data_IF_482195552128
#
_entry.id   IF_482195552128
#
_cell.length_a   1.000
_cell.length_b   1.000
_cell.length_c   1.000
_cell.angle_alpha   90.00
_cell.angle_beta   90.00
_cell.angle_gamma   90.00
#
_symmetry.space_group_name_H-M   'P 1'
#
loop_
_entity.id
_entity.type
_entity.pdbx_description
1 polymer ?
#
# COMPACT_ATOMS: atom_id res chain seq x y z
N UNK A 1 12.11 -8.78 5.61
CA UNK A 1 10.79 -9.64 5.45
C UNK A 1 9.73 -8.46 5.29
N UNK A 2 9.14 -8.98 4.04
CA UNK A 2 8.09 -8.21 3.39
C UNK A 2 6.82 -9.32 3.18
N UNK A 3 5.80 -8.44 3.04
CA UNK A 3 4.50 -9.32 2.68
C UNK A 3 3.52 -8.69 1.80
N UNK A 4 3.60 -9.30 1.17
CA UNK A 4 2.56 -8.82 0.03
C UNK A 4 1.18 -9.89 -0.50
N UNK A 5 -0.19 -9.37 -0.82
CA UNK A 5 -1.13 -9.96 -0.99
C UNK A 5 -2.44 -9.94 -1.69
N UNK A 6 -2.67 -11.26 -2.42
CA UNK A 6 -3.98 -10.72 -3.60
C UNK A 6 -4.93 -11.37 -3.04
N UNK A 7 -5.80 -11.56 -4.04
CA UNK A 7 -7.15 -12.39 -3.12
C UNK A 7 -7.06 -14.09 -2.65
N UNK A 8 -6.09 -14.79 -3.00
CA UNK A 8 -5.79 -15.73 -2.91
C UNK A 8 -4.78 -16.21 -2.04
N UNK A 9 -3.98 -15.41 -2.57
CA UNK A 9 -1.96 -15.62 -1.69
C UNK A 9 -1.63 -14.57 -1.06
N UNK A 10 -0.39 -14.87 -0.33
CA UNK A 10 0.04 -13.97 0.39
C UNK A 10 1.65 -14.34 0.08
N UNK A 11 2.71 -14.04 -0.05
CA UNK A 11 3.87 -14.09 -0.14
C UNK A 11 4.77 -13.68 0.96
N UNK A 12 5.40 -13.93 1.60
CA UNK A 12 6.31 -13.58 2.67
C UNK A 12 7.76 -13.43 2.25
N UNK A 13 8.69 -12.63 1.55
CA UNK A 13 9.81 -12.71 1.13
C UNK A 13 10.41 -12.10 1.96
N UNK A 14 11.72 -12.44 2.41
CA UNK A 14 12.87 -12.78 3.08
C UNK A 14 14.34 -12.18 2.47
N UNK A 15 15.08 -11.41 3.36
CA UNK A 15 16.27 -11.12 2.57
C UNK A 15 17.03 -11.93 2.20
N UNK A 16 17.23 -13.09 2.89
CA UNK A 16 17.85 -14.52 2.08
C UNK A 16 17.43 -14.70 0.57
N UNK A 17 15.83 -14.18 0.60
CA UNK A 17 15.62 -14.61 -1.27
C UNK A 17 14.76 -15.51 -1.00
N UNK A 18 14.56 -16.15 0.56
CA UNK A 18 13.64 -16.95 0.53
C UNK A 18 12.39 -16.62 0.70
N UNK A 19 11.07 -16.94 0.03
CA UNK A 19 9.75 -17.02 -0.31
C UNK A 19 8.98 -17.81 -0.01
N UNK A 20 8.31 -17.30 1.50
CA UNK A 20 6.60 -18.36 1.72
C UNK A 20 5.62 -17.96 1.02
N UNK A 21 4.95 -19.07 0.27
CA UNK A 21 3.63 -18.78 -0.35
C UNK A 21 2.45 -19.40 0.61
N UNK A 22 2.20 -18.52 0.38
CA UNK A 22 0.85 -19.38 1.41
C UNK A 22 -0.77 -18.82 0.60
N UNK A 23 -1.44 -19.83 0.36
CA UNK A 23 -2.55 -19.82 -0.41
C UNK A 23 -3.90 -19.89 0.62
N UNK A 24 -4.58 -18.99 0.64
CA UNK A 24 -5.46 -18.64 1.45
C UNK A 24 -6.44 -19.66 2.25
N UNK A 25 -6.77 -20.56 1.15
CA UNK A 25 -7.78 -21.54 1.19
C UNK A 25 -7.04 -22.68 2.28
N UNK A 26 -5.64 -22.74 2.52
CA UNK A 26 -5.06 -23.58 3.56
C UNK A 26 -4.51 -22.94 4.43
N UNK A 27 -4.91 -21.69 5.00
CA UNK A 27 -4.91 -21.08 6.47
C UNK A 27 -5.77 -21.75 7.16
N UNK A 28 -5.62 -22.78 8.18
CA UNK A 28 -6.35 -22.88 9.06
C UNK A 28 -5.29 -22.35 10.61
N UNK A 29 -5.70 -23.63 11.49
CA UNK A 29 -5.06 -23.71 13.35
C UNK A 29 -3.57 -23.22 13.04
N UNK A 30 -2.90 -23.68 11.85
CA UNK A 30 -1.48 -24.03 11.87
C UNK A 30 -0.98 -23.26 10.52
N UNK A 31 0.06 -22.56 10.05
CA UNK A 31 0.32 -22.06 8.91
C UNK A 31 1.02 -22.86 8.30
N UNK A 32 1.59 -23.65 7.30
CA UNK A 32 2.47 -23.95 6.38
C UNK A 32 3.45 -22.43 6.32
N UNK A 33 4.61 -22.00 7.11
CA UNK A 33 6.04 -21.12 6.84
C UNK A 33 6.75 -21.78 6.18
N UNK A 34 6.96 -23.34 5.66
CA UNK A 34 8.26 -23.35 4.98
C UNK A 34 8.44 -23.00 3.41
N UNK A 35 9.57 -22.21 3.60
CA UNK A 35 9.82 -21.74 2.22
C UNK A 35 9.56 -22.69 0.85
N UNK A 36 9.23 -22.42 -0.08
CA UNK A 36 8.79 -23.01 -1.38
C UNK A 36 9.39 -22.40 -2.27
N UNK A 37 10.14 -21.07 -2.33
CA UNK A 37 11.03 -20.70 -3.81
C UNK A 37 12.49 -20.18 -2.53
N UNK A 38 13.51 -19.45 -4.01
CA UNK A 38 14.54 -18.79 -3.28
C UNK A 38 14.06 -18.05 -4.76
N UNK A 39 14.29 -16.78 -4.43
CA UNK A 39 14.85 -15.67 -5.81
C UNK A 39 15.25 -14.48 -5.22
N UNK A 40 16.33 -14.17 -6.55
CA UNK A 40 17.01 -13.06 -5.89
C UNK A 40 16.16 -11.81 -6.26
N UNK A 41 15.52 -11.39 -5.41
CA UNK A 41 14.23 -9.96 -4.96
C UNK A 41 14.72 -9.08 -4.56
N UNK A 42 15.14 -7.83 -5.66
CA UNK A 42 15.25 -5.98 -4.83
C UNK A 42 14.31 -5.44 -4.39
N UNK A 43 12.99 -5.91 -4.46
CA UNK A 43 11.82 -5.78 -3.69
C UNK A 43 10.86 -6.29 -3.07
N UNK A 44 9.49 -6.07 -3.32
CA UNK A 44 8.18 -6.31 -2.76
C UNK A 44 8.24 -7.71 -3.94
N UNK A 45 7.85 -9.25 -3.22
CA UNK A 45 7.50 -10.00 -4.40
C UNK A 45 6.09 -10.04 -4.30
N UNK A 46 4.95 -9.81 -5.30
CA UNK A 46 3.63 -9.55 -5.34
C UNK A 46 2.99 -11.34 -6.12
N UNK A 47 2.16 -11.78 -5.43
CA UNK A 47 1.15 -12.98 -6.06
C UNK A 47 0.23 -12.61 -6.79
N UNK A 48 0.09 -12.72 -8.00
CA UNK A 48 -0.84 -12.09 -9.13
C UNK A 48 -1.35 -12.93 -10.11
N UNK A 49 -2.42 -13.61 -10.48
CA UNK A 49 -3.09 -14.16 -11.14
C UNK A 49 -2.34 -15.07 -11.40
N UNK A 50 -2.18 -15.88 -10.57
CA UNK A 50 -1.51 -17.33 -10.57
C UNK A 50 0.25 -17.65 -10.86
N UNK A 51 1.11 -16.47 -10.43
CA UNK A 51 2.28 -15.79 -11.03
C UNK A 51 2.74 -15.52 -9.72
N UNK A 52 3.85 -14.68 -10.11
CA UNK A 52 5.10 -14.18 -8.96
C UNK A 52 5.64 -13.01 -9.90
N UNK A 53 5.27 -11.73 -9.21
CA UNK A 53 5.42 -10.72 -9.85
C UNK A 53 6.85 -10.18 -9.24
N UNK A 54 8.08 -10.88 -9.75
CA UNK A 54 9.52 -9.96 -8.84
C UNK A 54 10.43 -9.06 -9.55
N UNK A 55 10.49 -8.09 -8.85
CA UNK A 55 11.29 -6.99 -8.86
C UNK A 55 12.85 -7.22 -9.16
N UNK A 56 13.50 -7.58 -9.71
CA UNK A 56 15.01 -7.68 -9.55
C UNK A 56 16.29 -6.75 -9.66
N UNK A 57 17.63 -6.80 -9.72
CA UNK A 57 18.67 -6.48 -9.33
C UNK A 57 18.56 -5.30 -10.81
N UNK A 58 18.27 -5.99 -11.44
CA UNK A 58 18.19 -5.47 -13.28
C UNK A 58 17.40 -4.20 -13.26
N UNK A 59 16.78 -3.68 -12.52
CA UNK A 59 15.63 -2.75 -12.36
C UNK A 59 14.46 -3.32 -13.65
N UNK A 60 14.30 -4.16 -13.85
CA UNK A 60 13.02 -4.75 -14.02
C UNK A 60 11.97 -5.57 -12.92
N UNK A 61 11.14 -5.79 -13.55
CA UNK A 61 10.24 -6.82 -12.53
C UNK A 61 9.95 -7.87 -13.68
N UNK A 62 10.20 -9.52 -13.21
CA UNK A 62 9.90 -10.40 -14.20
C UNK A 62 8.35 -11.11 -13.42
N UNK A 63 8.22 -12.14 -14.47
CA UNK A 63 6.86 -12.75 -14.41
C UNK A 63 7.02 -14.35 -14.00
N UNK A 64 7.28 -14.79 -13.03
CA UNK A 64 7.77 -16.55 -12.79
C UNK A 64 6.34 -17.12 -12.37
N UNK A 65 5.94 -18.31 -12.60
CA UNK A 65 5.08 -18.98 -11.91
C UNK A 65 5.59 -19.38 -10.61
N UNK A 66 4.48 -20.69 -9.29
CA UNK A 66 4.54 -20.60 -8.35
C UNK A 66 5.73 -21.81 -8.29
N UNK A 67 5.73 -22.37 -9.02
CA UNK A 67 6.87 -22.88 -9.23
C UNK A 67 8.58 -22.55 -9.16
N UNK A 68 8.55 -21.22 -9.59
CA UNK A 68 9.86 -20.65 -9.83
C UNK A 68 10.50 -20.14 -11.32
N UNK A 69 9.60 -20.92 -12.30
CA UNK A 69 10.16 -20.84 -13.33
C UNK A 69 9.69 -19.61 -14.19
N UNK A 70 10.49 -18.79 -15.50
CA UNK A 70 9.62 -17.68 -16.41
C UNK A 70 8.13 -18.22 -16.89
N UNK A 71 7.28 -17.46 -16.54
CA UNK A 71 5.99 -17.50 -16.80
C UNK A 71 5.79 -16.43 -18.48
N UNK A 72 4.75 -16.78 -19.00
CA UNK A 72 3.90 -15.78 -20.11
C UNK A 72 3.43 -14.69 -19.45
N UNK A 73 4.32 -13.50 -20.04
CA UNK A 73 3.86 -11.95 -19.88
C UNK A 73 4.90 -11.41 -20.47
N UNK A 74 4.87 -9.76 -20.36
CA UNK A 74 5.69 -8.43 -20.27
C UNK A 74 6.41 -8.26 -19.24
N UNK A 75 7.63 -8.34 -19.19
CA UNK A 75 8.46 -7.87 -18.01
C UNK A 75 8.23 -5.94 -18.09
N UNK A 76 8.73 -6.03 -16.96
CA UNK A 76 8.62 -3.89 -16.83
C UNK A 76 9.65 -3.45 -16.40
N UNK A 77 10.16 -2.38 -17.28
CA UNK A 77 10.77 -2.06 -16.24
C UNK A 77 10.79 -1.12 -14.92
N UNK A 78 11.37 -1.08 -13.57
CA UNK A 78 11.20 -0.66 -12.52
C UNK A 78 12.14 -0.12 -11.86
N UNK A 79 13.17 0.72 -11.71
CA UNK A 79 14.07 1.28 -11.06
C UNK A 79 13.15 1.56 -9.35
N UNK A 80 13.89 0.59 -8.56
CA UNK A 80 13.84 1.48 -7.20
C UNK A 80 12.26 0.53 -6.78
N UNK A 81 11.93 -0.06 -7.15
CA UNK A 81 11.17 -0.83 -6.43
C UNK A 81 10.79 -1.11 -5.27
N UNK A 82 9.79 -0.21 -4.55
CA UNK A 82 9.64 0.51 -3.06
C UNK A 82 8.09 -0.79 -2.51
N UNK A 83 7.16 -0.78 -3.32
CA UNK A 83 5.79 -1.20 -2.76
C UNK A 83 4.89 -1.99 -3.94
N UNK A 84 4.64 -2.76 -3.35
CA UNK A 84 3.46 -2.93 -4.45
C UNK A 84 2.21 -3.34 -4.01
N UNK A 85 1.04 -3.15 -4.43
CA UNK A 85 -0.47 -3.36 -3.99
C UNK A 85 -1.43 -4.13 -5.38
N UNK A 86 -2.25 -4.34 -4.82
CA UNK A 86 -3.34 -5.11 -5.36
C UNK A 86 -4.41 -4.37 -5.71
N UNK A 87 -5.15 -3.87 -6.58
CA UNK A 87 -6.19 -3.32 -6.92
C UNK A 87 -7.16 -4.13 -7.86
N UNK A 88 -8.38 -3.63 -7.96
CA UNK A 88 -9.69 -4.63 -8.40
C UNK A 88 -9.27 -4.26 -10.38
N UNK A 89 -8.00 -3.17 -10.40
CA UNK A 89 -7.59 -3.58 -12.30
C UNK A 89 -6.37 -4.25 -11.88
N UNK A 90 -5.75 -4.19 -11.36
CA UNK A 90 -4.53 -5.41 -11.38
C UNK A 90 -3.48 -5.04 -9.86
N UNK A 91 -2.24 -5.84 -10.53
CA UNK A 91 -0.83 -5.22 -9.32
C UNK A 91 -0.26 -4.19 -9.70
N UNK A 92 -0.04 -3.21 -8.77
CA UNK A 92 0.87 -1.67 -9.11
C UNK A 92 1.69 -1.95 -8.07
N UNK A 93 2.89 -1.37 -9.06
CA UNK A 93 4.62 -1.72 -8.05
C UNK A 93 5.04 -0.28 -8.61
N UNK A 94 5.13 0.38 -7.73
CA UNK A 94 5.96 1.98 -7.38
C UNK A 94 7.30 1.64 -7.59
N UNK A 95 7.90 2.81 -8.33
CA UNK A 95 9.07 2.69 -9.29
C UNK A 95 9.43 4.19 -8.88
N UNK A 96 10.87 4.74 -9.11
CA UNK A 96 11.44 5.66 -8.96
C UNK A 96 10.36 7.04 -10.28
N UNK A 97 10.49 6.36 -11.08
CA UNK A 97 9.83 7.25 -12.40
C UNK A 97 7.90 7.26 -12.15
N UNK A 98 7.75 6.33 -11.45
CA UNK A 98 6.17 6.24 -11.84
C UNK A 98 5.53 4.98 -11.13
N UNK A 99 4.55 4.35 -11.55
CA UNK A 99 4.34 3.58 -11.29
C UNK A 99 4.31 2.19 -12.62
N UNK A 100 4.36 0.93 -11.96
CA UNK A 100 3.63 -0.31 -12.89
C UNK A 100 3.07 -0.96 -12.56
N UNK A 101 1.65 -0.92 -13.74
CA UNK A 101 0.43 -1.57 -13.51
C UNK A 101 0.39 -2.94 -14.04
N UNK A 102 0.13 -4.47 -13.15
CA UNK A 102 0.24 -5.71 -14.90
C UNK A 102 -1.40 -6.02 -14.25
N UNK A 103 -1.76 -6.37 -15.25
CA UNK A 103 -3.20 -6.57 -16.04
C UNK A 103 -3.25 -8.29 -16.59
N UNK A 104 -4.49 -8.49 -16.46
CA UNK A 104 -4.54 -10.46 -17.05
C UNK A 104 -4.71 -10.22 -17.94
N UNK A 105 -4.60 -10.39 -19.48
CA UNK A 105 -5.06 -10.68 -20.96
C UNK A 105 -6.14 -11.81 -20.79
N UNK A 106 -7.02 -11.64 -21.63
CA UNK A 106 -7.54 -12.50 -22.16
C UNK A 106 -6.36 -13.66 -23.07
N UNK A 107 -6.56 -15.24 -22.28
CA UNK A 107 -5.76 -15.83 -22.42
C UNK A 107 -4.56 -16.04 -21.42
N UNK A 108 -4.27 -15.50 -20.60
CA UNK A 108 -3.50 -15.84 -19.27
C UNK A 108 -2.27 -15.19 -18.60
N UNK A 109 -2.16 -14.38 -20.16
CA UNK A 109 -0.54 -13.95 -19.83
C UNK A 109 -0.63 -12.35 -18.95
N UNK A 110 0.10 -11.56 -18.65
CA UNK A 110 -0.18 -10.57 -17.60
C UNK A 110 0.50 -9.56 -19.15
N UNK A 111 0.24 -8.80 -18.89
CA UNK A 111 0.22 -7.48 -19.42
C UNK A 111 0.96 -6.32 -18.44
N UNK A 112 1.91 -5.34 -19.33
CA UNK A 112 2.57 -4.52 -18.17
C UNK A 112 2.24 -3.31 -19.05
N UNK A 113 2.19 -2.38 -18.05
CA UNK A 113 1.58 -0.45 -18.64
C UNK A 113 1.94 0.75 -17.45
N UNK A 114 3.35 1.30 -18.23
CA UNK A 114 4.24 2.27 -17.10
C UNK A 114 3.41 3.32 -16.79
N UNK A 115 2.67 3.57 -15.79
CA UNK A 115 2.21 5.18 -15.21
C UNK A 115 3.35 6.29 -14.82
N UNK A 116 4.09 6.93 -15.66
CA UNK A 116 4.86 7.57 -15.25
C UNK A 116 4.46 9.25 -14.42
N UNK A 117 4.91 9.77 -13.54
CA UNK A 117 4.70 10.75 -13.05
C UNK A 117 4.44 11.88 -13.62
N UNK A 118 3.45 13.10 -13.48
CA UNK A 118 3.39 14.12 -14.11
C UNK A 118 4.10 15.30 -14.10
N UNK A 119 4.78 15.02 -12.94
CA UNK A 119 5.74 16.39 -11.70
C UNK A 119 7.12 15.49 -11.69
N UNK A 120 8.18 16.16 -11.15
CA UNK A 120 9.24 15.68 -10.44
C UNK A 120 8.69 16.41 -9.02
N UNK A 121 8.57 15.08 -8.19
CA UNK A 121 8.27 15.22 -6.79
C UNK A 121 8.65 14.00 -6.34
N UNK A 122 9.13 13.53 -5.25
CA UNK A 122 9.67 12.29 -4.56
C UNK A 122 8.75 11.02 -4.63
N UNK A 123 9.10 9.89 -5.49
CA UNK A 123 8.29 9.04 -5.25
C UNK A 123 7.70 8.18 -4.00
N UNK A 124 6.56 7.98 -3.54
CA UNK A 124 5.97 7.15 -2.91
C UNK A 124 7.16 5.84 -1.93
N UNK A 125 7.26 5.66 -1.12
CA UNK A 125 8.10 4.49 -0.46
C UNK A 125 6.81 3.51 0.26
N UNK A 126 5.58 3.56 -0.05
CA UNK A 126 4.51 2.86 0.24
C UNK A 126 3.11 3.37 -0.17
N UNK A 127 2.19 2.70 -1.26
CA UNK A 127 0.80 2.91 -1.66
C UNK A 127 0.06 2.02 -1.24
N UNK A 128 -1.00 2.63 -0.51
CA UNK A 128 -2.28 1.95 0.02
C UNK A 128 -3.61 2.36 -0.37
N UNK A 129 -4.47 1.73 -0.34
CA UNK A 129 -6.22 2.30 -0.57
C UNK A 129 -6.72 1.04 0.03
N UNK A 130 -8.27 1.46 -0.32
CA UNK A 130 -9.42 1.14 0.51
C UNK A 130 -9.32 -0.59 -0.29
N UNK A 131 -9.45 -1.94 0.02
CA UNK A 131 -8.98 -3.30 -0.37
C UNK A 131 -10.71 -3.42 -1.65
N UNK A 132 -10.42 -3.67 -2.76
CA UNK A 132 -10.96 -3.98 -3.93
C UNK A 132 -11.25 -2.98 -4.20
N UNK A 133 -10.79 -1.60 -4.48
CA UNK A 133 -10.76 -0.46 -5.38
C UNK A 133 -9.65 0.21 -6.31
N UNK A 134 -9.78 1.09 -6.80
CA UNK A 134 -8.62 1.33 -7.84
C UNK A 134 -8.15 2.34 -7.33
N UNK A 135 -7.83 3.23 -6.51
CA UNK A 135 -7.41 3.82 -6.07
C UNK A 135 -6.02 3.42 -5.31
N UNK A 136 -4.89 4.01 -5.20
CA UNK A 136 -3.83 4.22 -4.28
C UNK A 136 -3.66 5.19 -3.85
N UNK A 137 -3.13 5.74 -2.51
CA UNK A 137 -2.20 6.74 -2.35
C UNK A 137 -1.08 6.68 -1.22
N UNK A 138 0.12 7.43 -1.31
CA UNK A 138 1.38 7.32 -0.64
C UNK A 138 2.10 8.86 -0.36
N UNK A 139 2.74 9.32 0.48
CA UNK A 139 3.14 10.14 1.18
C UNK A 139 4.55 10.65 0.11
N UNK A 140 4.41 11.93 -0.43
CA UNK A 140 5.22 12.40 -1.59
C UNK A 140 6.45 13.72 -0.84
N UNK A 141 7.24 12.85 0.09
CA UNK A 141 8.25 13.38 1.03
C UNK A 141 7.63 14.30 1.65
N UNK A 142 8.27 15.86 1.96
CA UNK A 142 7.44 17.28 2.21
C UNK A 142 6.85 17.60 1.88
N UNK A 143 6.48 17.53 0.30
CA UNK A 143 5.29 17.90 -0.29
C UNK A 143 4.16 17.81 -0.59
N UNK A 144 3.51 16.44 -0.12
CA UNK A 144 2.65 16.27 0.11
C UNK A 144 2.07 14.65 -0.12
N UNK A 145 1.11 14.52 -0.57
CA UNK A 145 0.96 12.80 -0.83
C UNK A 145 0.48 13.30 -2.47
N UNK A 146 0.97 11.54 -3.28
CA UNK A 146 0.49 10.99 -4.32
C UNK A 146 -0.62 10.70 -4.63
N UNK A 147 -1.72 10.72 -5.13
CA UNK A 147 -3.04 9.93 -5.73
C UNK A 147 -2.92 10.14 -6.95
N UNK A 148 -2.75 7.84 -7.07
CA UNK A 148 -2.87 7.50 -8.34
C UNK A 148 -4.03 6.83 -8.38
N UNK A 149 -4.99 7.16 -9.53
CA UNK A 149 -6.43 6.73 -10.06
C UNK A 149 -5.97 5.17 -10.95
N UNK A 150 -5.61 4.33 -10.54
CA UNK A 150 -4.99 2.73 -11.90
C UNK A 150 -5.91 2.53 -12.89
N UNK A 151 -7.15 3.24 -12.29
CA UNK A 151 -8.24 2.95 -14.17
C UNK A 151 -7.69 3.84 -14.93
N UNK A 152 -7.83 5.32 -14.67
CA UNK A 152 -7.15 6.34 -15.43
C UNK A 152 -5.87 6.41 -15.86
N UNK A 153 -4.80 5.74 -15.16
CA UNK A 153 -3.40 5.44 -15.55
C UNK A 153 -3.29 7.27 -14.69
N UNK A 154 -3.32 7.81 -13.99
CA UNK A 154 -3.40 8.98 -13.91
C UNK A 154 -2.50 9.28 -12.69
N UNK A 155 -1.69 9.82 -12.06
CA UNK A 155 -1.35 10.20 -10.32
C UNK A 155 -1.68 12.02 -10.46
N UNK A 156 -1.68 12.26 -9.55
CA UNK A 156 -2.35 13.53 -8.90
C UNK A 156 -1.54 14.13 -8.04
N UNK A 157 -0.52 15.21 -7.67
CA UNK A 157 0.35 15.48 -6.53
C UNK A 157 -0.56 16.40 -5.63
N UNK A 158 -0.89 15.82 -4.29
CA UNK A 158 -2.14 16.56 -3.49
C UNK A 158 -0.86 17.10 -2.76
N UNK A 159 -0.63 18.59 -3.16
CA UNK A 159 0.00 19.42 -2.20
C UNK A 159 -0.73 19.87 -0.47
N UNK A 160 0.30 19.77 0.10
CA UNK A 160 -0.07 20.07 1.69
C UNK A 160 0.99 21.08 2.41
N UNK A 161 0.59 21.32 3.00
CA UNK A 161 1.34 22.88 3.71
C UNK A 161 1.96 22.14 4.88
N UNK A 162 1.64 21.33 5.44
CA UNK A 162 2.46 20.25 6.39
C UNK A 162 2.78 19.03 5.76
N UNK A 163 3.93 18.55 6.71
CA UNK A 163 4.62 17.38 5.99
C UNK A 163 3.36 16.00 6.64
N UNK A 164 3.23 14.99 5.93
CA UNK A 164 2.43 14.20 5.71
C UNK A 164 3.44 12.63 6.44
N UNK A 165 2.87 11.73 7.17
CA UNK A 165 3.65 10.57 7.64
C UNK A 165 2.86 9.60 6.83
N UNK A 166 1.54 9.48 6.61
CA UNK A 166 0.37 8.54 5.62
C UNK A 166 -0.32 8.92 5.25
N UNK A 167 -0.57 8.31 4.12
CA UNK A 167 -1.84 8.68 2.90
C UNK A 167 -2.55 7.39 2.30
N UNK A 168 -3.42 7.45 2.40
CA UNK A 168 -4.43 5.89 2.18
C UNK A 168 -5.61 6.02 0.97
N UNK A 169 -5.72 6.57 -0.04
CA UNK A 169 -6.74 6.68 -1.01
C UNK A 169 -8.58 5.39 -0.45
N UNK A 170 -9.24 6.10 -0.42
CA UNK A 170 -10.72 6.14 -0.45
C UNK A 170 -11.14 4.98 -1.09
N UNK A 171 -10.85 5.65 -2.65
CA UNK A 171 -11.26 5.08 -3.77
C UNK A 171 -12.46 5.08 -4.17
N UNK A 172 -13.11 6.22 -3.07
CA UNK A 172 -14.99 6.41 -3.82
C UNK A 172 -14.96 7.51 -5.25
N UNK A 173 -16.37 7.91 -5.26
CA UNK A 173 -16.47 8.20 -6.46
C UNK A 173 -15.68 9.90 -6.41
N UNK A 174 -15.58 10.62 -5.22
CA UNK A 174 -15.06 11.70 -4.80
C UNK A 174 -13.33 11.69 -4.64
N UNK A 175 -12.82 10.73 -5.29
CA UNK A 175 -11.63 10.30 -5.07
C UNK A 175 -10.58 10.75 -3.68
N UNK A 176 -10.99 10.66 -2.83
CA UNK A 176 -10.50 11.18 -1.22
C UNK A 176 -9.50 10.82 -0.66
N UNK A 177 -8.44 11.51 -0.48
CA UNK A 177 -7.73 10.88 0.21
C UNK A 177 -7.49 10.68 1.80
N UNK A 178 -7.34 9.63 2.87
CA UNK A 178 -7.54 9.37 4.12
C UNK A 178 -5.64 10.37 4.31
N UNK A 179 -4.85 11.14 5.27
CA UNK A 179 -3.92 11.30 5.64
C UNK A 179 -3.56 11.61 6.72
N UNK A 180 -2.50 11.27 7.53
CA UNK A 180 -2.04 11.75 9.01
C UNK A 180 -0.87 12.97 8.16
N UNK A 181 -1.22 14.14 9.22
CA UNK A 181 0.33 14.78 8.90
C UNK A 181 1.15 14.48 10.68
N UNK A 182 2.35 15.38 10.46
CA UNK A 182 3.25 15.45 11.23
C UNK A 182 2.56 16.04 12.85
N UNK A 183 1.83 16.53 13.03
CA UNK A 183 0.87 16.91 14.20
C UNK A 183 0.24 16.01 14.89
N UNK A 184 -0.11 15.03 13.98
CA UNK A 184 -0.75 13.55 14.98
C UNK A 184 -2.21 14.33 14.20
N UNK A 185 -2.73 14.70 13.17
CA UNK A 185 -4.14 14.90 13.04
C UNK A 185 -4.32 13.87 11.25
N UNK A 186 -5.60 13.72 11.35
CA UNK A 186 -6.07 13.22 10.29
C UNK A 186 -6.95 14.00 9.30
N UNK A 187 -6.62 13.94 8.09
CA UNK A 187 -6.86 14.80 7.37
C UNK A 187 -7.69 14.15 6.63
N UNK A 188 -9.07 14.50 5.94
CA UNK A 188 -9.21 14.38 4.19
C UNK A 188 -9.07 15.10 3.58
N UNK A 189 -8.50 14.88 2.20
CA UNK A 189 -8.58 15.30 1.12
C UNK A 189 -9.29 15.48 -0.19
N UNK A 190 -9.56 16.32 -0.70
CA UNK A 190 -10.24 16.05 -2.13
C UNK A 190 -9.30 16.19 -3.04
N UNK A 191 -9.03 15.46 -4.75
CA UNK A 191 -8.31 15.54 -5.57
C UNK A 191 -7.51 16.81 -6.24
N UNK A 192 -8.13 17.71 -5.73
CA UNK A 192 -7.57 19.06 -5.63
C UNK A 192 -6.37 19.72 -4.48
N UNK A 193 -6.70 18.69 -3.38
CA UNK A 193 -5.47 18.70 -2.07
C UNK A 193 -6.57 19.78 -1.32
N UNK A 194 -7.69 20.08 -1.96
CA UNK A 194 -8.59 21.14 -0.56
C UNK A 194 -8.62 20.29 0.56
N UNK A 195 -8.57 20.38 2.06
CA UNK A 195 -9.02 19.71 3.17
C UNK A 195 -10.41 19.92 3.21
N UNK A 196 -11.21 18.99 3.42
CA UNK A 196 -12.70 18.69 3.48
C UNK A 196 -12.78 18.51 5.17
N UNK A 197 -11.75 17.56 5.88
CA UNK A 197 -12.42 17.42 6.91
C UNK A 197 -10.33 17.29 7.79
N UNK A 198 -10.66 18.02 9.25
CA UNK A 198 -9.61 17.55 10.05
C UNK A 198 -9.96 17.10 11.46
N UNK A 199 -9.26 16.55 11.92
CA UNK A 199 -9.57 16.02 13.43
C UNK A 199 -8.66 17.14 14.16
N UNK A 200 -8.99 16.83 15.62
CA UNK A 200 -8.24 17.40 16.70
C UNK A 200 -6.49 16.60 16.73
N UNK A 201 -5.00 17.05 17.34
CA UNK A 201 -4.11 15.99 16.96
C UNK A 201 -4.79 14.91 18.31
N UNK A 202 -4.67 13.42 17.53
CA UNK A 202 -4.53 12.51 17.96
C UNK A 202 -3.59 11.58 18.41
N UNK A 203 -2.49 12.01 17.68
CA UNK A 203 -1.29 10.89 18.01
C UNK A 203 -0.27 11.80 18.16
N UNK A 204 0.06 13.14 18.48
CA UNK A 204 0.49 13.98 18.77
C UNK A 204 2.00 13.26 19.51
N UNK A 205 1.77 12.51 20.18
CA UNK A 205 2.95 11.94 21.32
C UNK A 205 3.75 10.85 20.41
N UNK A 206 2.98 10.16 19.69
CA UNK A 206 3.75 8.55 18.48
C UNK A 206 3.88 9.25 17.97
N UNK A 207 3.18 10.14 16.53
CA UNK A 207 4.28 11.33 15.91
C UNK A 207 5.39 12.07 15.99
N UNK A 208 5.94 12.29 16.92
CA UNK A 208 6.83 13.05 17.65
C UNK A 208 8.16 12.34 17.86
N UNK A 209 7.77 10.66 18.71
CA UNK A 209 8.82 10.12 18.81
C UNK A 209 8.83 8.77 17.03
N UNK A 210 10.35 9.36 16.67
CA UNK A 210 10.60 8.30 15.60
C UNK A 210 10.21 6.57 15.89
N UNK A 211 10.43 6.19 16.92
CA UNK A 211 10.31 4.91 17.03
C UNK A 211 9.08 4.22 16.90
N UNK A 212 7.91 5.29 17.26
CA UNK A 212 6.53 5.08 17.51
C UNK A 212 5.90 5.41 16.39
N UNK A 213 6.55 6.40 15.66
CA UNK A 213 5.98 6.91 14.32
C UNK A 213 6.07 5.92 12.92
N UNK A 214 7.18 5.13 12.84
CA UNK A 214 7.42 3.93 12.11
C UNK A 214 6.32 3.06 12.57
N UNK A 215 5.95 2.86 13.68
CA UNK A 215 4.67 1.96 13.82
C UNK A 215 3.28 2.12 13.82
N UNK A 216 3.19 3.49 13.85
CA UNK A 216 1.45 4.43 13.31
C UNK A 216 1.18 3.69 11.97
N UNK A 217 -0.07 2.99 12.18
CA UNK A 217 -0.31 2.64 10.59
C UNK A 217 -2.37 3.72 10.16
N UNK A 218 -2.49 3.62 9.54
CA UNK A 218 -3.32 4.27 8.97
C UNK A 218 -4.12 3.20 7.71
N UNK A 219 -5.29 2.50 8.08
CA UNK A 219 -6.56 1.66 7.38
C UNK A 219 -7.26 2.30 7.22
N UNK A 220 -8.10 2.02 5.96
CA UNK A 220 -9.80 2.64 5.79
C UNK A 220 -10.27 1.80 4.94
N UNK A 221 -11.78 1.81 5.64
CA UNK A 221 -12.99 0.79 4.86
C UNK A 221 -13.40 2.54 4.55
N UNK A 222 -15.26 1.55 3.70
CA UNK A 222 -16.24 2.54 3.26
C UNK A 222 -16.38 3.73 4.01
N UNK A 223 -16.21 3.60 5.73
CA UNK A 223 -16.71 5.33 6.47
C UNK A 223 -15.74 4.93 7.50
N UNK A 224 -14.74 4.45 7.73
CA UNK A 224 -13.48 4.56 9.43
C UNK A 224 -12.58 4.34 8.30
N UNK A 225 -11.77 5.54 9.01
CA UNK A 225 -10.19 5.13 9.01
C UNK A 225 -9.86 4.85 10.60
N UNK A 226 -8.96 4.01 10.54
CA UNK A 226 -8.21 2.95 11.89
C UNK A 226 -7.09 3.24 12.09
N UNK A 227 -6.62 3.87 12.93
CA UNK A 227 -5.02 4.51 13.29
C UNK A 227 -4.85 4.45 14.43
N UNK A 228 -3.31 3.35 14.54
CA UNK A 228 -2.68 2.73 15.52
C UNK A 228 -2.57 4.16 15.95
N UNK A 229 -2.48 4.29 17.66
CA UNK A 229 -1.57 4.87 18.76
C UNK A 229 -0.91 4.36 19.92
N UNK A 230 0.89 3.80 19.24
CA UNK A 230 1.57 3.22 20.21
C UNK A 230 1.75 4.06 21.16
N UNK A 231 1.68 5.21 21.03
CA UNK A 231 2.52 5.88 22.48
C UNK A 231 1.44 5.42 23.33
N UNK A 232 -0.11 5.78 23.32
CA UNK A 232 -1.15 5.48 24.07
C UNK A 232 -1.96 4.08 24.16
N UNK A 233 -0.96 3.31 23.54
CA UNK A 233 -1.42 1.69 23.78
C UNK A 233 -3.00 1.45 22.57
N UNK A 234 -3.33 1.83 21.73
CA UNK A 234 -4.52 2.49 21.35
C UNK A 234 -5.11 2.40 19.93
N UNK A 235 -5.84 1.65 19.33
CA UNK A 235 -6.30 1.94 18.30
C UNK A 235 -7.79 2.91 18.12
N UNK A 236 -7.35 3.89 17.22
CA UNK A 236 -8.47 4.74 16.94
C UNK A 236 -9.52 4.74 15.44
N UNK A 237 -10.99 4.51 16.28
CA UNK A 237 -11.70 4.48 14.09
C UNK A 237 -12.38 5.68 14.70
N UNK A 238 -12.04 6.55 13.10
CA UNK A 238 -12.45 7.75 12.69
C UNK A 238 -13.81 7.77 11.70
N UNK A 239 -14.40 8.15 12.03
CA UNK A 239 -15.74 8.27 11.00
C UNK A 239 -14.72 9.65 10.08
N UNK A 240 -14.20 9.05 8.70
CA UNK A 240 -14.26 9.79 7.36
C UNK A 240 -14.42 11.32 6.94
N UNK A 241 -15.91 11.24 7.13
CA UNK A 241 -16.82 12.25 6.43
C UNK A 241 -17.36 13.40 7.32
N UNK A 242 -16.63 13.53 9.33
CA UNK A 242 -16.79 14.44 9.80
C UNK A 242 -15.59 14.13 11.05
N UNK A 243 -14.52 13.70 10.36
CA UNK A 243 -13.30 13.67 11.32
C UNK A 243 -13.29 12.98 13.00
N UNK A 244 -14.89 12.85 13.45
CA UNK A 244 -15.38 11.94 14.71
C UNK A 244 -14.50 10.94 14.98
N UNK A 245 -13.89 11.31 15.85
CA UNK A 245 -13.62 9.53 17.05
C UNK A 245 -14.90 9.06 17.35
N UNK A 246 -14.98 7.63 16.60
CA UNK A 246 -16.52 7.15 16.71
C UNK A 246 -16.08 5.75 18.01
N UNK A 247 -15.16 4.92 17.72
CA UNK A 247 -14.30 4.56 18.99
C UNK A 247 -13.43 4.85 19.24
N UNK A 248 -12.43 4.10 20.04
CA UNK A 248 -11.20 3.99 20.56
C UNK A 248 -11.21 2.62 21.16
N UNK A 249 -10.19 1.46 20.87
CA UNK A 249 -9.81 0.51 21.56
C UNK A 249 -8.27 1.01 22.24
N UNK A 250 -8.66 0.35 23.62
CA UNK A 250 -7.69 0.78 24.33
C UNK A 250 -7.13 -0.48 24.93
N UNK A 251 -5.82 -0.26 26.11
CA UNK A 251 -4.79 -1.70 26.33
C UNK A 251 -4.34 -2.35 25.36
N UNK A 252 -3.82 -2.31 24.00
CA UNK A 252 -3.81 -2.86 23.00
C UNK A 252 -1.52 -2.37 23.23
N UNK A 253 -1.11 -3.62 22.18
CA UNK A 253 0.07 -3.08 21.38
C UNK A 253 0.70 -3.04 20.62
N UNK A 254 -0.54 -2.02 19.75
CA UNK A 254 -0.53 -1.99 18.03
C UNK A 254 0.76 -1.70 17.29
N UNK A 255 0.97 -3.14 16.74
CA UNK A 255 2.00 -3.50 15.71
C UNK A 255 1.36 -3.38 13.85
N UNK A 256 0.63 -3.98 14.58
CA UNK A 256 -0.18 -4.06 12.98
C UNK A 256 -1.59 -3.64 12.95
N UNK A 257 -2.45 -3.04 11.93
CA UNK A 257 -3.52 -3.04 11.80
C UNK A 257 -4.20 -3.65 10.55
N UNK A 258 -5.24 -4.15 10.31
CA UNK A 258 -5.40 -5.11 8.83
C UNK A 258 -7.34 -5.01 9.34
N UNK A 259 -7.55 -4.30 8.16
CA UNK A 259 -9.22 -4.72 7.74
C UNK A 259 -9.19 -5.70 7.07
N UNK A 260 -10.44 -6.95 7.91
CA UNK A 260 -10.81 -8.07 7.06
C UNK A 260 -12.57 -8.23 7.40
N UNK A 261 -12.82 -8.48 5.88
CA UNK A 261 -14.33 -8.70 5.63
C UNK A 261 -14.88 -7.40 4.57
#
# INVERSE_FOLDING_TARGET
>A
MRATTSGQQTTVAFESGEIVLLAHDDLGETVDATPRLVVDASGPVMPFADRLLVPTAGSSIEIIDLSGDPAPGESAACTGASDADTTRVGAVFTCDAGAVLFTREVGGALAAEPIPFPVEAPPPTTLSGRADRPDLAGVAGEIGAWLLDVRERRWTLLRSEVPLIRAVALGDDGSRTVVLDIDGRVRVLAPDGEVLVRTEPLLAASVAAPALRDRVQLVVDARHAYLTDPADGAVHEIDHRDGRVARTFTDLDPWFVQQVG
#
